data_IF_566148043271
#
_entry.id   IF_566148043271
#
_cell.length_a   1.000
_cell.length_b   1.000
_cell.length_c   1.000
_cell.angle_alpha   90.00
_cell.angle_beta   90.00
_cell.angle_gamma   90.00
#
_symmetry.space_group_name_H-M   'P 1'
#
loop_
_entity.id
_entity.type
_entity.pdbx_description
1 polymer ?
#
# COMPACT_ATOMS: atom_id res chain seq x y z
N UNK A 1 -79.84 -48.30 -66.48
CA UNK A 1 -78.92 -48.24 -65.64
C UNK A 1 -77.64 -47.30 -64.98
N UNK A 2 -78.30 -46.04 -64.02
CA UNK A 2 -77.32 -45.46 -64.44
C UNK A 2 -76.15 -44.87 -63.27
N UNK A 3 -75.11 -45.47 -63.20
CA UNK A 3 -74.06 -44.97 -62.89
C UNK A 3 -73.90 -43.72 -61.79
N UNK A 4 -73.52 -43.69 -60.64
CA UNK A 4 -72.94 -42.50 -59.42
C UNK A 4 -71.35 -42.41 -59.64
N UNK A 5 -70.85 -40.68 -60.16
CA UNK A 5 -69.54 -40.68 -59.80
C UNK A 5 -69.64 -39.97 -58.34
N UNK A 6 -68.72 -40.02 -57.70
CA UNK A 6 -68.55 -39.72 -56.02
C UNK A 6 -67.33 -38.08 -56.37
N UNK A 7 -67.61 -36.94 -56.23
CA UNK A 7 -66.89 -35.90 -56.08
C UNK A 7 -65.93 -35.72 -55.28
N UNK A 8 -64.87 -36.16 -54.43
CA UNK A 8 -64.28 -35.45 -52.84
C UNK A 8 -63.49 -34.83 -53.29
N UNK A 9 -64.26 -33.08 -52.71
CA UNK A 9 -63.40 -31.94 -52.54
C UNK A 9 -62.56 -32.20 -51.61
N UNK A 10 -61.18 -31.81 -51.57
CA UNK A 10 -59.82 -31.64 -50.90
C UNK A 10 -59.87 -30.27 -50.60
N UNK A 11 -60.06 -30.03 -48.92
CA UNK A 11 -59.81 -28.81 -48.66
C UNK A 11 -58.54 -28.55 -48.10
N UNK A 12 -56.97 -27.76 -48.80
CA UNK A 12 -56.09 -26.81 -48.73
C UNK A 12 -56.07 -25.94 -47.34
N UNK A 13 -56.03 -26.31 -46.07
CA UNK A 13 -55.82 -25.31 -45.62
C UNK A 13 -53.99 -24.58 -45.20
N UNK A 14 -53.96 -23.43 -45.52
CA UNK A 14 -53.06 -22.47 -46.11
C UNK A 14 -52.61 -21.74 -44.61
N UNK A 15 -51.52 -22.17 -43.80
CA UNK A 15 -51.34 -21.65 -42.40
C UNK A 15 -50.58 -20.41 -42.96
N UNK A 16 -51.00 -19.22 -42.31
CA UNK A 16 -49.78 -18.42 -42.48
C UNK A 16 -49.01 -18.18 -41.14
N UNK A 17 -47.39 -18.52 -41.52
CA UNK A 17 -46.74 -18.43 -40.43
C UNK A 17 -46.08 -17.26 -40.07
N UNK A 18 -46.41 -16.73 -39.05
CA UNK A 18 -46.13 -15.53 -39.03
C UNK A 18 -44.56 -15.60 -38.29
N UNK A 19 -43.83 -14.98 -38.81
CA UNK A 19 -42.23 -15.13 -38.00
C UNK A 19 -42.30 -14.10 -37.00
N UNK A 20 -42.21 -14.53 -35.50
CA UNK A 20 -41.82 -13.82 -34.26
C UNK A 20 -40.37 -13.56 -34.10
N UNK A 21 -40.05 -12.48 -34.88
CA UNK A 21 -38.75 -12.18 -34.33
C UNK A 21 -38.27 -12.10 -33.44
N UNK A 22 -37.73 -12.79 -32.80
CA UNK A 22 -37.31 -12.61 -31.30
C UNK A 22 -36.09 -11.68 -31.63
N UNK A 23 -36.17 -9.93 -31.44
CA UNK A 23 -35.31 -9.33 -30.67
C UNK A 23 -34.40 -9.83 -29.93
N UNK A 24 -33.05 -9.70 -29.92
CA UNK A 24 -32.07 -9.98 -29.08
C UNK A 24 -31.98 -8.80 -28.02
N UNK A 25 -32.55 -8.62 -26.62
CA UNK A 25 -32.56 -7.71 -25.89
C UNK A 25 -30.89 -7.56 -25.13
N UNK A 26 -29.96 -7.03 -26.30
CA UNK A 26 -28.67 -6.31 -25.73
C UNK A 26 -28.93 -5.66 -24.67
N UNK A 27 -28.37 -6.09 -23.27
CA UNK A 27 -27.97 -4.95 -22.02
C UNK A 27 -27.39 -4.00 -22.14
N UNK A 28 -27.57 -2.65 -22.03
CA UNK A 28 -26.79 -1.43 -22.23
C UNK A 28 -25.51 -1.71 -21.40
N UNK A 29 -24.14 -1.02 -21.87
CA UNK A 29 -22.74 -1.61 -21.15
C UNK A 29 -23.23 -0.82 -19.72
N UNK A 30 -22.23 -1.25 -18.97
CA UNK A 30 -22.45 -0.91 -17.69
C UNK A 30 -21.27 0.04 -17.46
N UNK A 31 -20.14 0.59 -18.66
CA UNK A 31 -19.53 1.81 -18.78
C UNK A 31 -19.61 1.93 -20.01
N UNK A 32 -19.77 3.82 -19.60
CA UNK A 32 -19.81 4.51 -20.87
C UNK A 32 -18.51 5.33 -21.34
N UNK A 33 -18.31 5.72 -22.37
CA UNK A 33 -17.24 6.45 -22.32
C UNK A 33 -16.91 8.33 -21.83
N UNK A 34 -16.53 8.72 -21.30
CA UNK A 34 -16.53 10.12 -20.52
C UNK A 34 -17.09 11.19 -20.76
N UNK A 35 -16.50 11.31 -22.48
CA UNK A 35 -17.07 12.10 -22.92
C UNK A 35 -17.88 12.13 -24.33
N UNK A 36 -19.42 13.27 -24.03
CA UNK A 36 -20.51 12.22 -24.64
C UNK A 36 -21.03 13.87 -25.93
N UNK A 37 -21.13 13.23 -27.04
CA UNK A 37 -21.75 14.09 -28.12
C UNK A 37 -20.68 15.53 -28.75
N UNK A 38 -19.60 14.56 -28.78
CA UNK A 38 -18.14 15.20 -29.13
C UNK A 38 -17.45 14.66 -29.67
N UNK A 39 -16.68 15.15 -31.09
CA UNK A 39 -15.15 14.21 -31.33
C UNK A 39 -14.01 14.06 -30.74
N UNK A 40 -13.69 13.48 -29.95
CA UNK A 40 -12.29 13.51 -28.89
C UNK A 40 -10.92 13.07 -29.76
N UNK A 41 -9.92 13.21 -29.27
CA UNK A 41 -8.40 12.88 -29.46
C UNK A 41 -7.71 12.76 -27.82
N UNK A 42 -6.93 11.82 -27.79
CA UNK A 42 -6.36 11.61 -26.87
C UNK A 42 -4.85 12.45 -26.72
N UNK A 43 -4.40 13.29 -25.78
CA UNK A 43 -3.18 13.76 -25.89
C UNK A 43 -1.60 12.86 -26.14
N UNK A 44 -0.77 12.81 -26.55
CA UNK A 44 -0.11 12.25 -26.45
C UNK A 44 1.25 12.24 -25.28
N UNK A 45 0.76 12.99 -24.43
CA UNK A 45 1.95 13.56 -23.32
C UNK A 45 1.35 14.10 -22.43
N UNK A 46 0.79 13.00 -21.35
CA UNK A 46 1.07 13.38 -20.10
C UNK A 46 1.89 12.99 -18.37
N UNK A 47 2.15 14.42 -17.93
CA UNK A 47 4.24 14.16 -17.35
C UNK A 47 4.06 13.97 -16.03
N UNK A 48 2.54 14.18 -15.71
CA UNK A 48 2.35 14.03 -13.79
C UNK A 48 1.79 12.87 -13.00
N UNK A 49 0.67 12.48 -13.77
CA UNK A 49 0.30 11.48 -13.18
C UNK A 49 -0.41 9.98 -13.99
N UNK A 50 -0.88 9.71 -13.32
CA UNK A 50 -1.75 8.10 -14.07
C UNK A 50 -2.95 8.93 -14.82
N UNK A 51 -3.16 9.74 -15.63
CA UNK A 51 -4.27 10.24 -16.06
C UNK A 51 -4.24 10.43 -17.32
N UNK A 52 -5.29 10.69 -18.08
CA UNK A 52 -5.59 10.92 -19.43
C UNK A 52 -5.95 12.32 -19.95
N UNK A 53 -5.63 13.41 -20.74
CA UNK A 53 -6.34 14.22 -21.23
C UNK A 53 -6.73 13.98 -22.86
N UNK A 54 -8.57 14.21 -22.48
CA UNK A 54 -9.27 13.54 -23.60
C UNK A 54 -9.46 15.36 -24.45
N UNK A 55 -8.78 15.81 -25.09
CA UNK A 55 -9.06 16.92 -26.02
C UNK A 55 -10.52 16.73 -26.75
N UNK A 56 -11.39 17.79 -26.41
CA UNK A 56 -12.41 18.07 -26.79
C UNK A 56 -12.94 19.49 -26.85
N UNK A 57 -14.01 19.72 -27.87
CA UNK A 57 -14.22 21.41 -27.94
C UNK A 57 -15.00 21.86 -26.30
N UNK A 58 -14.70 22.95 -25.99
CA UNK A 58 -15.03 23.54 -24.91
C UNK A 58 -16.92 23.42 -25.00
N UNK A 59 -17.36 23.14 -23.78
CA UNK A 59 -18.81 23.12 -23.64
C UNK A 59 -19.48 21.33 -23.92
N UNK A 60 -18.13 20.49 -24.52
CA UNK A 60 -18.49 18.96 -24.35
C UNK A 60 -19.19 18.69 -23.32
N UNK A 61 -19.95 17.64 -22.83
CA UNK A 61 -20.56 17.28 -21.63
C UNK A 61 -19.34 15.93 -21.25
N UNK A 62 -19.16 16.16 -20.15
CA UNK A 62 -18.40 15.08 -19.00
C UNK A 62 -19.56 14.36 -19.00
N UNK A 63 -19.00 12.96 -19.12
CA UNK A 63 -20.37 11.95 -18.29
C UNK A 63 -20.31 11.25 -17.45
N UNK A 64 -20.95 10.44 -16.10
CA UNK A 64 -21.06 9.83 -15.27
C UNK A 64 -19.74 8.07 -16.11
N UNK A 65 -19.11 7.85 -16.01
CA UNK A 65 -18.73 6.55 -16.62
C UNK A 65 -19.08 5.13 -16.10
N UNK A 66 -19.73 5.18 -15.06
CA UNK A 66 -20.60 4.29 -14.66
C UNK A 66 -21.42 5.07 -13.59
N UNK A 67 -22.59 4.03 -12.99
CA UNK A 67 -23.43 4.40 -11.83
C UNK A 67 -22.34 4.23 -10.85
N UNK A 68 -23.32 5.37 -9.88
CA UNK A 68 -22.18 5.43 -8.34
C UNK A 68 -23.10 6.35 -7.83
N UNK A 69 -21.92 6.85 -7.25
CA UNK A 69 -22.32 8.17 -5.70
C UNK A 69 -21.32 9.55 -6.54
N UNK A 70 -21.90 10.75 -6.49
CA UNK A 70 -20.95 11.79 -6.52
C UNK A 70 -20.00 12.25 -5.21
N UNK A 71 -18.81 11.71 -5.04
CA UNK A 71 -17.64 11.85 -4.05
C UNK A 71 -17.76 13.17 -3.83
N UNK A 72 -16.40 14.04 -4.58
CA UNK A 72 -16.81 15.71 -4.60
C UNK A 72 -17.20 16.22 -5.92
N UNK A 73 -17.08 17.61 -5.84
CA UNK A 73 -17.04 18.81 -6.53
C UNK A 73 -16.45 20.21 -5.97
N UNK A 74 -15.66 20.56 -6.98
CA UNK A 74 -15.40 21.52 -6.89
C UNK A 74 -15.48 22.51 -7.98
N UNK A 75 -16.38 23.83 -7.38
CA UNK A 75 -16.62 24.51 -8.39
C UNK A 75 -15.43 26.09 -8.46
N UNK A 76 -14.77 25.98 -7.56
CA UNK A 76 -14.12 26.82 -7.52
C UNK A 76 -12.68 26.85 -8.22
N UNK A 77 -12.39 27.57 -8.88
CA UNK A 77 -10.61 27.37 -9.96
C UNK A 77 -10.25 28.68 -8.98
N UNK A 78 -9.23 27.91 -7.98
CA UNK A 78 -8.36 28.50 -7.56
C UNK A 78 -6.97 28.32 -8.13
N UNK A 79 -6.50 28.15 -9.19
CA UNK A 79 -5.63 28.08 -10.05
C UNK A 79 -4.57 29.48 -9.85
N UNK A 80 -3.31 29.19 -9.49
CA UNK A 80 -2.43 30.26 -9.72
C UNK A 80 -0.98 29.65 -10.05
N UNK A 81 -0.64 30.39 -11.06
CA UNK A 81 0.29 29.65 -12.03
C UNK A 81 1.58 29.84 -11.08
N UNK A 82 1.73 31.15 -10.38
CA UNK A 82 2.43 31.59 -9.45
C UNK A 82 2.96 30.42 -8.75
N UNK A 83 1.85 30.36 -7.63
CA UNK A 83 2.06 29.67 -6.11
C UNK A 83 2.37 27.88 -6.83
N UNK A 84 2.02 27.46 -8.15
CA UNK A 84 1.60 26.15 -8.57
C UNK A 84 1.20 25.25 -7.43
N UNK A 85 0.57 25.47 -6.96
CA UNK A 85 -0.32 24.11 -6.11
C UNK A 85 -0.61 23.09 -6.12
N UNK A 86 -0.38 22.38 -6.00
CA UNK A 86 -0.67 20.49 -7.17
C UNK A 86 -2.50 20.40 -6.78
N UNK A 87 -3.12 20.32 -5.88
CA UNK A 87 -4.46 20.64 -5.22
C UNK A 87 -4.95 21.25 -6.06
N UNK A 88 -4.36 22.79 -6.27
CA UNK A 88 -5.46 23.48 -7.46
C UNK A 88 -5.64 23.46 -8.85
N UNK A 89 -4.47 22.57 -9.56
CA UNK A 89 -3.92 22.38 -10.89
C UNK A 89 -5.47 21.98 -11.11
N UNK A 90 -6.39 20.69 -10.70
CA UNK A 90 -7.68 20.39 -11.32
C UNK A 90 -8.67 21.49 -11.79
N UNK A 91 -8.61 22.88 -11.42
CA UNK A 91 -10.04 23.74 -11.73
C UNK A 91 -10.77 23.60 -10.87
N UNK A 92 -11.93 23.40 -11.71
CA UNK A 92 -13.63 22.74 -11.11
C UNK A 92 -13.05 21.28 -11.82
N UNK A 93 -13.70 20.87 -11.01
CA UNK A 93 -13.91 18.97 -10.93
C UNK A 93 -15.13 18.59 -10.32
N UNK A 94 -15.48 17.84 -10.66
CA UNK A 94 -16.22 16.25 -10.47
C UNK A 94 -15.30 15.01 -10.35
N UNK A 95 -15.59 14.05 -9.10
CA UNK A 95 -15.32 12.79 -9.02
C UNK A 95 -16.72 11.90 -8.16
N UNK A 96 -16.57 10.72 -9.01
CA UNK A 96 -17.63 9.68 -8.26
C UNK A 96 -16.87 8.35 -8.12
N UNK A 97 -17.58 7.90 -7.59
CA UNK A 97 -17.38 6.38 -6.52
C UNK A 97 -18.46 5.70 -6.94
N UNK A 98 -17.67 5.13 -8.27
CA UNK A 98 -18.72 4.15 -8.87
C UNK A 98 -19.38 2.75 -8.00
N UNK A 99 -19.85 2.39 -8.56
CA UNK A 99 -20.69 1.17 -8.27
C UNK A 99 -19.69 -0.22 -7.70
N UNK A 100 -18.58 0.18 -9.05
CA UNK A 100 -17.56 -0.94 -8.61
C UNK A 100 -16.39 -0.21 -7.86
N UNK A 101 -16.70 0.79 -7.14
CA UNK A 101 -15.89 0.58 -5.93
C UNK A 101 -14.74 1.60 -5.92
N UNK A 102 -14.36 2.33 -7.67
CA UNK A 102 -13.41 2.92 -7.92
C UNK A 102 -13.57 4.04 -8.03
N UNK A 103 -12.91 5.33 -7.78
CA UNK A 103 -12.87 6.80 -7.94
C UNK A 103 -12.72 7.09 -9.51
N UNK A 104 -13.35 7.70 -9.70
CA UNK A 104 -13.02 8.47 -11.39
C UNK A 104 -12.81 9.79 -11.24
N UNK A 105 -12.59 10.65 -11.61
CA UNK A 105 -12.41 12.09 -11.64
C UNK A 105 -12.70 13.20 -13.29
N UNK A 106 -12.92 13.84 -13.38
CA UNK A 106 -13.39 15.24 -14.34
C UNK A 106 -12.94 16.43 -14.17
N UNK A 107 -11.67 16.24 -14.31
CA UNK A 107 -11.32 17.81 -13.82
C UNK A 107 -11.01 19.09 -15.32
N UNK A 108 -10.82 20.27 -15.04
CA UNK A 108 -10.67 21.35 -16.11
C UNK A 108 -11.87 21.96 -15.92
N UNK A 109 -13.09 21.88 -15.37
CA UNK A 109 -14.50 21.85 -16.25
C UNK A 109 -14.62 23.19 -16.85
N UNK A 110 -15.57 23.58 -17.29
CA UNK A 110 -15.91 24.95 -17.54
C UNK A 110 -17.27 25.04 -16.64
N UNK A 111 -18.01 24.40 -16.42
CA UNK A 111 -19.27 24.73 -15.55
C UNK A 111 -19.33 23.06 -15.07
N UNK A 112 -20.13 23.27 -14.21
CA UNK A 112 -20.59 21.98 -13.30
C UNK A 112 -22.10 22.13 -13.11
N UNK A 113 -23.45 21.30 -13.52
CA UNK A 113 -24.63 21.46 -13.15
C UNK A 113 -25.05 21.79 -11.50
N UNK A 114 -26.12 22.48 -11.12
CA UNK A 114 -25.98 22.92 -9.98
C UNK A 114 -26.54 21.68 -8.56
N UNK A 115 -27.63 20.61 -9.69
CA UNK A 115 -27.84 19.44 -9.40
C UNK A 115 -26.54 18.32 -8.52
N UNK A 116 -25.25 18.27 -8.77
CA UNK A 116 -24.24 17.69 -9.08
C UNK A 116 -23.56 17.97 -7.96
N UNK A 117 -24.08 17.14 -6.43
CA UNK A 117 -23.09 17.57 -5.42
C UNK A 117 -22.83 16.24 -4.53
N UNK A 118 -21.60 16.34 -3.76
CA UNK A 118 -21.56 15.04 -2.95
C UNK A 118 -22.54 14.35 -2.59
N UNK A 119 -22.72 13.03 -2.72
CA UNK A 119 -23.84 12.38 -1.99
C UNK A 119 -25.14 11.72 -2.80
N UNK A 120 -25.32 12.45 -4.21
CA UNK A 120 -25.94 11.94 -5.03
C UNK A 120 -26.03 11.14 -5.77
N UNK A 121 -26.60 10.30 -6.02
CA UNK A 121 -26.75 8.93 -6.68
C UNK A 121 -26.74 9.32 -7.94
N UNK A 122 -25.86 9.11 -9.41
CA UNK A 122 -25.89 9.23 -10.84
C UNK A 122 -26.23 7.59 -11.26
N UNK A 123 -26.56 7.75 -12.69
CA UNK A 123 -26.46 6.39 -13.62
C UNK A 123 -25.36 6.99 -14.52
N UNK A 124 -25.22 5.73 -15.06
CA UNK A 124 -23.90 5.98 -16.30
C UNK A 124 -24.51 7.07 -17.44
N UNK A 125 -23.26 7.96 -17.95
CA UNK A 125 -23.96 8.65 -18.96
C UNK A 125 -25.26 9.75 -18.39
N UNK A 126 -24.89 10.12 -17.13
CA UNK A 126 -25.39 11.51 -16.07
C UNK A 126 -24.62 12.22 -17.49
N UNK A 127 -24.91 13.70 -17.13
CA UNK A 127 -24.04 14.86 -17.18
C UNK A 127 -23.46 15.26 -16.21
N UNK A 128 -22.11 15.48 -15.53
CA UNK A 128 -21.61 16.08 -14.46
C UNK A 128 -21.01 16.82 -14.79
N UNK A 129 -20.72 17.71 -15.72
CA UNK A 129 -19.87 18.51 -16.44
C UNK A 129 -20.22 18.82 -17.79
N UNK A 130 -19.26 20.43 -17.80
CA UNK A 130 -19.11 20.91 -19.72
C UNK A 130 -17.63 20.80 -19.11
N UNK A 131 -16.53 20.34 -20.31
CA UNK A 131 -15.66 20.41 -20.54
C UNK A 131 -15.18 21.96 -20.58
N UNK A 132 -13.92 22.34 -19.86
CA UNK A 132 -13.30 23.30 -20.21
C UNK A 132 -11.83 23.69 -20.34
N UNK A 133 -10.94 24.58 -19.38
CA UNK A 133 -9.70 25.24 -19.59
C UNK A 133 -9.51 25.83 -18.03
N UNK A 134 -10.21 25.20 -16.76
CA UNK A 134 -9.97 25.91 -15.59
C UNK A 134 -8.88 25.24 -15.22
N UNK A 135 -8.43 25.45 -14.15
CA UNK A 135 -6.96 24.97 -13.26
C UNK A 135 -5.99 25.39 -14.20
N UNK A 136 -5.21 24.55 -14.17
CA UNK A 136 -3.45 24.39 -14.75
C UNK A 136 -4.02 24.19 -16.38
N UNK A 137 -4.90 23.99 -17.17
CA UNK A 137 -5.32 24.05 -18.35
C UNK A 137 -5.58 25.70 -19.09
N UNK A 138 -5.57 26.19 -18.03
CA UNK A 138 -5.86 27.58 -17.97
C UNK A 138 -4.96 28.80 -19.42
N UNK A 139 -5.36 28.84 -20.73
CA UNK A 139 -5.44 29.68 -21.34
C UNK A 139 -4.31 28.52 -22.77
N UNK A 140 -4.70 27.17 -22.29
CA UNK A 140 -4.39 25.92 -23.17
C UNK A 140 -5.64 25.53 -24.24
N UNK A 141 -5.49 24.83 -24.93
CA UNK A 141 -6.59 24.06 -25.28
C UNK A 141 -7.61 23.07 -24.40
N UNK A 142 -8.72 23.24 -25.06
CA UNK A 142 -10.05 22.46 -23.96
C UNK A 142 -10.01 21.06 -23.92
N UNK A 143 -9.83 20.06 -22.74
CA UNK A 143 -9.66 19.12 -22.49
C UNK A 143 -10.55 18.60 -21.25
N UNK A 144 -10.85 17.33 -21.05
CA UNK A 144 -11.60 16.49 -19.97
C UNK A 144 -10.11 16.01 -19.59
N UNK A 145 -9.51 16.32 -18.64
CA UNK A 145 -8.60 15.82 -17.58
C UNK A 145 -9.18 14.31 -16.96
N UNK A 146 -9.16 13.27 -17.27
CA UNK A 146 -9.40 11.92 -16.95
C UNK A 146 -8.62 11.41 -16.04
N UNK A 147 -8.75 10.73 -14.78
CA UNK A 147 -8.34 10.08 -13.68
C UNK A 147 -8.61 8.71 -13.01
N UNK A 148 -8.57 7.71 -12.64
CA UNK A 148 -8.84 6.48 -12.34
C UNK A 148 -7.85 6.49 -11.03
N UNK A 149 -8.77 6.51 -9.53
CA UNK A 149 -7.68 5.75 -8.78
C UNK A 149 -9.03 5.08 -7.28
N UNK A 150 -8.35 5.37 -5.97
CA UNK A 150 -9.40 4.55 -5.15
C UNK A 150 -10.01 6.01 -4.23
N UNK A 151 -11.44 5.89 -3.12
CA UNK A 151 -11.66 6.39 -2.45
C UNK A 151 -10.17 7.06 -1.64
N UNK A 152 -10.25 7.83 -1.12
CA UNK A 152 -9.28 8.07 0.23
C UNK A 152 -9.62 9.29 0.64
N UNK A 153 -8.78 10.29 1.74
CA UNK A 153 -9.10 11.50 2.39
C UNK A 153 -8.70 12.35 1.50
N UNK A 154 -9.59 13.75 1.71
CA UNK A 154 -8.91 14.93 1.00
C UNK A 154 -7.68 15.37 0.99
N UNK A 155 -6.59 14.71 2.07
CA UNK A 155 -5.31 15.27 2.17
C UNK A 155 -4.30 14.55 1.20
N UNK A 156 -4.61 13.54 0.39
CA UNK A 156 -4.15 12.67 -0.54
C UNK A 156 -4.10 13.33 -1.89
N UNK A 157 -4.31 14.47 -2.57
CA UNK A 157 -4.95 15.26 -3.77
C UNK A 157 -4.15 14.37 -4.81
N UNK A 158 -2.49 14.09 -5.15
CA UNK A 158 -2.35 13.57 -5.66
C UNK A 158 -2.56 11.81 -6.16
N UNK A 159 -3.12 11.66 -5.11
CA UNK A 159 -3.84 10.07 -5.32
C UNK A 159 -5.09 10.06 -6.39
N UNK A 160 -6.25 11.39 -5.69
CA UNK A 160 -7.63 11.80 -5.86
C UNK A 160 -7.34 12.17 -7.58
N UNK A 161 -6.04 12.74 -7.69
CA UNK A 161 -6.34 13.19 -9.39
C UNK A 161 -6.13 11.74 -10.48
N UNK A 162 -5.31 10.91 -10.05
CA UNK A 162 -5.23 9.34 -10.96
C UNK A 162 -4.41 8.65 -10.64
N UNK A 163 -4.24 7.52 -10.55
CA UNK A 163 -3.41 6.39 -10.12
C UNK A 163 -2.80 5.15 -11.14
N UNK A 164 -4.12 5.00 -12.28
CA UNK A 164 -4.41 3.91 -13.02
C UNK A 164 -4.33 4.46 -14.75
N UNK A 165 -3.68 4.64 -15.53
CA UNK A 165 -3.77 4.81 -16.57
C UNK A 165 -4.77 4.73 -17.52
N UNK A 166 -5.22 5.30 -18.13
CA UNK A 166 -6.85 5.37 -17.97
C UNK A 166 -6.92 4.84 -19.69
N UNK A 167 -6.08 4.70 -20.61
CA UNK A 167 -6.26 4.46 -21.91
C UNK A 167 -6.85 3.01 -22.18
N UNK A 168 -6.81 1.95 -21.45
CA UNK A 168 -7.22 1.08 -21.92
C UNK A 168 -8.51 0.55 -21.80
N UNK A 169 -9.19 1.89 -20.70
CA UNK A 169 -10.46 1.80 -20.44
C UNK A 169 -11.37 2.62 -21.17
N UNK A 170 -10.73 3.40 -21.41
CA UNK A 170 -11.30 4.33 -22.38
C UNK A 170 -11.57 4.15 -24.02
N UNK A 171 -10.67 3.32 -24.20
CA UNK A 171 -10.36 2.20 -25.87
C UNK A 171 -11.59 1.72 -25.46
N UNK A 172 -11.89 0.61 -24.79
CA UNK A 172 -13.03 -0.62 -24.39
C UNK A 172 -14.33 0.36 -24.24
N UNK A 173 -14.07 1.39 -23.29
CA UNK A 173 -16.27 2.04 -23.27
C UNK A 173 -16.09 2.59 -24.39
N UNK A 174 -15.24 3.26 -25.24
CA UNK A 174 -15.60 3.78 -26.50
C UNK A 174 -16.25 2.99 -28.03
N UNK A 175 -15.77 1.72 -27.49
CA UNK A 175 -16.09 0.63 -28.43
C UNK A 175 -17.40 -0.24 -28.31
N UNK A 176 -17.67 0.42 -26.67
CA UNK A 176 -19.06 -0.29 -25.56
C UNK A 176 -19.37 -1.20 -25.10
N UNK A 177 -17.95 -1.94 -25.09
CA UNK A 177 -17.30 -3.06 -24.11
C UNK A 177 -17.10 -2.69 -22.50
N UNK A 178 -17.72 -3.32 -22.09
CA UNK A 178 -17.26 -3.26 -20.43
C UNK A 178 -16.13 -3.76 -19.91
N UNK A 179 -15.43 -3.25 -19.56
CA UNK A 179 -14.11 -3.04 -18.38
C UNK A 179 -13.99 -2.41 -17.71
N UNK A 180 -13.64 -2.92 -16.29
CA UNK A 180 -13.74 -2.56 -15.27
C UNK A 180 -12.55 -2.35 -14.39
N UNK A 181 -11.99 -1.19 -13.95
CA UNK A 181 -10.28 -1.01 -13.36
C UNK A 181 -10.54 -1.18 -12.22
N UNK A 182 -11.54 -2.05 -11.71
CA UNK A 182 -11.36 -2.41 -10.04
C UNK A 182 -10.63 -3.34 -9.66
N UNK A 183 -10.26 -3.98 -10.36
CA UNK A 183 -8.83 -5.19 -10.60
C UNK A 183 -7.43 -4.27 -10.25
N UNK A 184 -7.26 -3.59 -11.08
CA UNK A 184 -5.86 -3.02 -11.19
C UNK A 184 -5.91 -1.81 -10.18
N UNK A 185 -6.78 -0.79 -10.19
CA UNK A 185 -7.21 0.00 -8.91
C UNK A 185 -6.40 -0.65 -7.57
N UNK A 186 -6.93 -2.32 -7.01
CA UNK A 186 -6.98 -2.78 -5.46
C UNK A 186 -5.41 -3.42 -5.60
N UNK A 187 -4.32 -3.41 -7.23
CA UNK A 187 -3.11 -3.91 -7.48
C UNK A 187 -2.35 -3.01 -6.86
N UNK A 188 -2.46 -1.65 -7.38
CA UNK A 188 -1.80 -0.45 -7.26
C UNK A 188 -1.96 0.03 -6.08
N UNK A 189 -3.12 0.23 -5.60
CA UNK A 189 -3.43 0.82 -4.01
C UNK A 189 -2.55 -0.41 -3.10
N UNK A 190 -2.69 -1.64 -3.15
CA UNK A 190 -1.79 -2.58 -2.32
C UNK A 190 -0.30 -2.39 -2.54
N UNK A 191 0.20 -2.03 -3.84
CA UNK A 191 1.66 -1.82 -4.28
C UNK A 191 2.10 -0.16 -3.47
N UNK A 192 1.15 0.40 -3.66
CA UNK A 192 1.27 1.77 -3.19
C UNK A 192 1.49 1.88 -1.33
N UNK A 193 0.18 0.85 -0.81
CA UNK A 193 0.62 1.01 0.87
C UNK A 193 1.42 -0.08 1.52
N UNK A 194 2.03 -0.78 0.78
CA UNK A 194 3.31 -1.74 1.10
C UNK A 194 4.39 -0.98 0.49
N UNK A 195 5.34 0.18 1.49
CA UNK A 195 6.49 0.31 1.23
C UNK A 195 7.24 -0.39 2.23
N UNK A 196 8.04 -1.38 1.37
CA UNK A 196 8.96 -1.90 1.76
C UNK A 196 10.53 -1.58 1.69
N UNK A 197 10.67 -0.55 2.90
CA UNK A 197 11.97 -0.02 2.70
C UNK A 197 13.48 -1.13 3.10
N UNK A 198 13.88 -1.66 2.30
CA UNK A 198 15.19 -2.26 2.32
C UNK A 198 16.49 -1.73 2.36
N UNK A 199 17.45 -2.05 3.12
CA UNK A 199 18.51 -1.60 3.21
C UNK A 199 19.31 -2.46 2.90
N UNK A 200 20.93 -2.00 1.97
CA UNK A 200 21.83 -2.69 1.82
C UNK A 200 22.01 -3.48 2.76
N UNK A 201 23.01 -5.31 2.70
CA UNK A 201 23.27 -5.46 4.19
C UNK A 201 24.37 -5.33 5.00
N UNK A 202 24.75 -5.02 6.25
CA UNK A 202 25.76 -4.42 6.85
C UNK A 202 26.22 -6.12 7.62
N UNK A 203 27.64 -5.78 7.25
CA UNK A 203 28.27 -6.66 8.05
C UNK A 203 28.97 -6.31 9.37
N UNK A 204 28.85 -7.33 10.14
CA UNK A 204 29.96 -7.03 11.95
C UNK A 204 30.04 -8.31 12.85
N UNK A 205 31.28 -7.64 12.59
CA UNK A 205 32.82 -8.48 13.57
C UNK A 205 32.01 -8.61 15.09
N UNK A 206 31.78 -10.32 15.42
CA UNK A 206 32.25 -9.71 16.97
C UNK A 206 32.94 -10.79 17.32
N UNK A 207 34.29 -9.72 17.90
CA UNK A 207 35.63 -10.23 18.21
C UNK A 207 35.40 -10.49 19.69
N UNK A 208 36.45 -11.65 20.46
CA UNK A 208 36.96 -11.36 21.35
C UNK A 208 37.37 -9.58 22.24
N UNK A 209 36.76 -9.52 23.18
CA UNK A 209 37.36 -8.03 23.84
C UNK A 209 38.28 -8.63 24.74
N UNK A 210 39.30 -7.13 24.40
CA UNK A 210 40.39 -7.48 25.50
C UNK A 210 40.46 -8.01 26.94
N UNK A 211 39.15 -7.16 27.01
CA UNK A 211 38.98 -7.17 28.54
C UNK A 211 37.26 -7.43 28.87
N UNK A 212 37.17 -8.23 29.48
CA UNK A 212 35.68 -8.55 29.99
C UNK A 212 34.88 -9.65 29.24
N UNK A 213 34.46 -10.99 30.07
CA UNK A 213 33.66 -12.10 29.37
C UNK A 213 32.40 -11.72 28.44
N UNK A 214 32.32 -10.64 27.84
CA UNK A 214 31.06 -10.06 27.15
C UNK A 214 31.22 -9.37 25.89
N UNK A 215 31.04 -10.04 24.62
CA UNK A 215 31.10 -8.75 23.62
C UNK A 215 29.63 -8.80 23.30
N UNK A 216 29.54 -7.38 22.41
CA UNK A 216 28.36 -7.09 21.84
C UNK A 216 28.81 -6.02 20.26
N UNK A 217 27.58 -6.35 19.36
CA UNK A 217 28.45 -4.91 18.58
C UNK A 217 26.23 -4.89 18.06
N UNK A 218 25.70 -4.13 17.36
CA UNK A 218 25.02 -3.85 17.16
C UNK A 218 24.86 -2.03 16.18
N UNK A 219 23.54 -1.91 15.59
CA UNK A 219 23.64 -0.73 14.86
C UNK A 219 22.15 -0.03 15.10
N UNK A 220 22.21 1.03 14.43
CA UNK A 220 20.74 1.99 14.66
C UNK A 220 20.00 1.95 13.47
N UNK A 221 18.58 2.42 13.83
CA UNK A 221 17.89 2.19 12.96
C UNK A 221 16.60 3.49 13.43
N UNK A 222 16.95 4.47 11.84
CA UNK A 222 15.60 5.70 12.39
C UNK A 222 14.79 5.48 11.88
N UNK A 223 13.61 5.23 12.46
CA UNK A 223 11.75 5.27 12.49
C UNK A 223 11.61 6.67 12.29
N UNK A 224 10.94 6.96 10.84
CA UNK A 224 10.52 8.05 10.54
C UNK A 224 10.08 8.15 9.47
N UNK A 225 8.10 8.50 9.71
CA UNK A 225 7.47 8.92 8.53
C UNK A 225 7.14 7.35 8.12
N UNK A 226 6.96 6.42 8.64
CA UNK A 226 6.14 5.48 8.70
C UNK A 226 4.66 5.64 8.38
N UNK A 227 4.12 4.70 7.37
CA UNK A 227 2.45 5.20 7.21
C UNK A 227 2.38 3.76 8.01
N UNK A 228 0.88 3.81 8.12
CA UNK A 228 0.01 2.45 8.41
C UNK A 228 0.44 1.40 7.62
N UNK A 229 0.91 0.03 8.13
CA UNK A 229 1.49 -1.20 7.03
C UNK A 229 2.63 -0.94 6.61
N UNK A 230 3.54 -0.25 6.25
CA UNK A 230 5.32 0.49 5.89
C UNK A 230 6.16 -0.86 6.89
N UNK A 231 6.88 -1.08 6.37
CA UNK A 231 7.83 -1.63 7.26
C UNK A 231 9.16 -1.42 6.17
N UNK A 232 10.52 -1.83 7.18
CA UNK A 232 11.95 -1.24 7.39
C UNK A 232 12.19 -2.51 7.37
N UNK A 233 13.02 -3.01 6.23
CA UNK A 233 13.77 -4.25 6.50
C UNK A 233 15.34 -3.91 6.46
N UNK A 234 16.24 -4.48 7.66
CA UNK A 234 17.60 -4.52 7.65
C UNK A 234 18.12 -5.70 7.26
N UNK A 235 18.99 -5.77 6.69
CA UNK A 235 19.63 -7.27 6.75
C UNK A 235 21.36 -7.12 7.28
N UNK A 236 21.53 -8.02 7.90
CA UNK A 236 23.03 -7.79 8.97
C UNK A 236 23.52 -9.36 8.91
N UNK A 237 25.07 -8.93 8.91
CA UNK A 237 25.81 -10.39 8.63
C UNK A 237 26.48 -10.41 9.87
N UNK A 238 26.20 -11.19 11.14
CA UNK A 238 27.07 -11.45 11.94
C UNK A 238 27.90 -12.10 11.95
N UNK A 239 29.15 -11.87 11.90
CA UNK A 239 30.57 -12.44 11.71
C UNK A 239 31.42 -13.08 13.24
N UNK A 240 31.39 -14.13 13.22
CA UNK A 240 32.00 -14.93 14.29
C UNK A 240 33.74 -14.99 14.34
N UNK A 241 34.55 -14.47 15.20
CA UNK A 241 35.99 -14.33 15.44
C UNK A 241 36.34 -15.80 15.34
N UNK A 242 37.43 -15.95 14.80
CA UNK A 242 38.35 -17.02 14.90
C UNK A 242 38.30 -17.27 17.22
N UNK A 243 37.84 -18.45 17.24
CA UNK A 243 38.52 -18.60 18.48
C UNK A 243 37.16 -18.61 19.60
N UNK A 244 36.40 -17.85 18.87
CA UNK A 244 34.92 -16.99 19.96
C UNK A 244 34.17 -18.54 20.26
N UNK A 245 33.77 -19.23 20.82
CA UNK A 245 32.88 -20.23 21.71
C UNK A 245 32.05 -19.25 21.72
N UNK A 246 30.34 -18.89 20.84
CA UNK A 246 29.76 -17.96 21.68
C UNK A 246 28.80 -18.61 22.35
N UNK A 247 28.31 -18.30 23.68
CA UNK A 247 27.59 -19.03 24.24
C UNK A 247 26.23 -17.81 24.87
N UNK A 248 24.79 -18.21 24.41
CA UNK A 248 23.65 -17.78 25.01
C UNK A 248 23.67 -15.99 24.44
N UNK A 249 23.65 -16.01 22.61
CA UNK A 249 23.30 -14.86 22.32
C UNK A 249 21.31 -14.48 22.26
N UNK A 250 22.28 -12.97 22.87
CA UNK A 250 21.00 -12.18 23.35
C UNK A 250 20.63 -10.77 22.37
N UNK A 251 19.57 -10.36 22.38
CA UNK A 251 19.03 -9.65 21.18
C UNK A 251 18.47 -8.37 22.43
N UNK A 252 19.08 -6.85 22.15
CA UNK A 252 18.35 -6.01 22.85
C UNK A 252 17.93 -4.99 22.18
N UNK A 253 17.14 -4.18 22.48
CA UNK A 253 16.73 -2.51 21.63
C UNK A 253 16.40 -1.88 22.92
N UNK A 254 17.02 -1.01 22.06
CA UNK A 254 16.45 0.71 23.35
C UNK A 254 16.71 1.91 22.31
N UNK A 255 15.25 2.76 22.55
CA UNK A 255 15.11 4.14 21.81
C UNK A 255 16.29 4.89 22.16
N UNK A 256 16.66 6.13 21.80
CA UNK A 256 17.52 6.81 21.61
C UNK A 256 17.32 7.61 21.22
N UNK A 257 17.28 9.21 22.20
CA UNK A 257 17.28 10.85 20.84
C UNK A 257 17.20 11.86 22.37
N UNK A 258 17.19 12.90 21.90
CA UNK A 258 16.85 13.71 22.35
C UNK A 258 15.53 14.31 23.38
N UNK A 259 14.79 13.59 22.89
CA UNK A 259 13.19 13.64 23.98
C UNK A 259 12.97 11.75 24.04
N UNK A 260 13.43 11.23 24.96
CA UNK A 260 13.47 10.29 25.03
C UNK A 260 12.24 10.20 26.20
N UNK A 261 11.31 9.97 25.77
CA UNK A 261 9.85 10.05 27.24
C UNK A 261 10.28 8.89 28.01
N UNK A 262 9.89 8.58 29.27
CA UNK A 262 10.29 7.68 30.13
C UNK A 262 9.33 6.64 29.27
N UNK A 263 9.71 4.74 29.67
CA UNK A 263 8.71 3.67 28.48
C UNK A 263 7.29 3.69 28.55
N UNK A 264 7.02 4.72 29.12
CA UNK A 264 5.86 4.71 29.12
C UNK A 264 4.34 5.92 28.81
N UNK A 265 5.15 6.77 28.07
CA UNK A 265 4.70 8.25 27.51
C UNK A 265 4.79 8.28 25.77
N UNK A 266 5.46 7.39 24.78
CA UNK A 266 5.70 7.34 23.33
C UNK A 266 4.83 6.09 23.21
N UNK A 267 3.49 6.44 22.58
CA UNK A 267 2.31 5.09 21.94
C UNK A 267 3.00 4.28 20.92
N UNK A 268 4.11 4.72 20.24
CA UNK A 268 4.63 4.35 18.98
C UNK A 268 5.13 2.94 19.72
N UNK A 269 6.10 2.75 20.68
CA UNK A 269 6.70 2.19 21.47
C UNK A 269 5.66 0.73 22.68
N UNK A 270 4.91 1.43 23.32
CA UNK A 270 4.10 0.89 24.00
C UNK A 270 2.93 0.39 23.85
N UNK A 271 2.45 1.09 22.51
CA UNK A 271 0.86 0.24 22.24
C UNK A 271 0.79 -1.10 21.84
N UNK A 272 0.11 -2.22 22.98
CA UNK A 272 0.58 -3.54 22.06
C UNK A 272 -0.48 -3.69 21.06
N UNK A 273 -0.99 -2.94 20.54
CA UNK A 273 -2.17 -2.96 19.19
C UNK A 273 -1.96 -2.59 18.17
N UNK A 274 -1.44 -1.18 18.05
CA UNK A 274 -0.90 -0.28 17.10
C UNK A 274 0.53 0.39 17.35
N UNK A 275 1.16 0.33 18.74
CA UNK A 275 2.78 0.53 18.33
C UNK A 275 3.58 -0.45 17.27
N UNK A 276 4.83 0.06 17.33
CA UNK A 276 5.97 -0.80 16.19
C UNK A 276 5.85 -1.98 16.54
N UNK A 277 5.70 -3.32 15.53
CA UNK A 277 5.88 -4.15 15.44
C UNK A 277 7.43 -4.40 15.13
N UNK A 278 7.65 -5.76 15.76
CA UNK A 278 9.41 -6.24 15.48
C UNK A 278 9.52 -7.59 15.09
N UNK A 279 10.14 -7.98 14.07
CA UNK A 279 10.57 -9.65 13.59
C UNK A 279 11.88 -9.79 13.67
N UNK A 280 12.76 -10.62 14.00
CA UNK A 280 13.50 -11.23 13.35
C UNK A 280 13.92 -12.62 12.72
N UNK A 281 14.34 -13.00 11.88
CA UNK A 281 14.29 -14.14 11.32
C UNK A 281 16.10 -14.22 10.87
N UNK A 282 16.30 -15.26 11.00
CA UNK A 282 17.41 -16.22 10.48
C UNK A 282 17.02 -16.58 8.76
N UNK A 283 18.30 -16.28 7.67
CA UNK A 283 18.37 -16.88 6.81
C UNK A 283 19.24 -17.94 7.16
N UNK A 284 18.28 -19.15 6.09
CA UNK A 284 19.39 -20.61 6.91
C UNK A 284 20.78 -20.48 5.85
N UNK A 285 21.63 -21.61 5.99
CA UNK A 285 22.78 -21.60 5.77
C UNK A 285 23.27 -21.37 4.21
N UNK A 286 22.77 -20.25 3.61
CA UNK A 286 23.05 -19.17 2.12
C UNK A 286 23.32 -18.27 2.09
N UNK A 287 23.94 -17.88 1.05
CA UNK A 287 24.39 -16.20 0.65
C UNK A 287 23.20 -15.36 0.38
N UNK A 288 23.05 -14.00 1.32
CA UNK A 288 21.90 -13.50 0.55
C UNK A 288 21.98 -13.55 -1.30
N UNK A 289 21.22 -14.34 -2.10
CA UNK A 289 20.99 -13.97 -3.10
C UNK A 289 20.36 -12.99 -4.19
N UNK A 290 20.85 -12.11 -3.82
CA UNK A 290 19.81 -10.47 -3.98
C UNK A 290 18.81 -10.16 -2.98
N UNK A 291 18.99 -8.99 -2.21
CA UNK A 291 18.20 -8.50 -1.12
C UNK A 291 17.21 -8.70 -0.88
N UNK A 292 16.12 -9.49 -1.19
CA UNK A 292 14.66 -9.20 -1.22
C UNK A 292 14.34 -10.95 -0.86
N UNK A 293 15.33 -12.12 -1.00
CA UNK A 293 14.14 -12.77 -0.56
C UNK A 293 15.71 -14.18 0.32
N UNK A 294 15.22 -14.34 1.25
CA UNK A 294 15.94 -15.51 1.57
C UNK A 294 15.59 -16.90 0.51
N UNK A 295 16.50 -17.51 0.12
CA UNK A 295 16.05 -18.22 -1.46
C UNK A 295 16.78 -19.65 -1.21
N UNK A 296 16.93 -20.15 -0.02
CA UNK A 296 16.78 -21.77 0.45
C UNK A 296 16.54 -21.91 1.55
N UNK A 297 15.44 -22.40 2.27
CA UNK A 297 15.30 -22.80 3.62
C UNK A 297 14.02 -21.94 4.14
N UNK A 298 13.30 -22.03 5.19
CA UNK A 298 11.89 -21.64 5.63
C UNK A 298 12.17 -20.96 6.63
N UNK A 299 12.05 -19.23 6.67
CA UNK A 299 12.40 -18.83 7.67
C UNK A 299 12.45 -19.03 9.10
N UNK A 300 13.16 -19.08 10.08
CA UNK A 300 13.01 -19.79 11.24
C UNK A 300 13.03 -18.42 12.19
N UNK A 301 12.16 -18.04 13.54
CA UNK A 301 12.44 -17.39 14.26
C UNK A 301 13.17 -17.51 15.37
N UNK A 302 13.91 -16.40 15.34
CA UNK A 302 15.24 -16.10 16.10
C UNK A 302 14.69 -16.32 17.47
N UNK A 303 13.98 -15.38 17.81
CA UNK A 303 13.16 -14.93 19.03
C UNK A 303 12.16 -15.29 19.50
N UNK A 304 11.84 -16.17 20.58
CA UNK A 304 10.24 -16.64 20.71
C UNK A 304 10.40 -18.14 21.27
N UNK A 305 9.89 -18.80 21.86
CA UNK A 305 9.42 -20.34 21.91
C UNK A 305 8.32 -21.04 21.02
N UNK A 306 8.29 -20.69 19.48
CA UNK A 306 7.26 -21.37 18.89
C UNK A 306 7.51 -21.12 17.02
N UNK A 307 7.07 -21.80 16.54
CA UNK A 307 7.01 -21.92 15.29
C UNK A 307 5.56 -20.89 14.92
N UNK A 308 6.41 -19.82 13.95
CA UNK A 308 5.46 -19.15 13.25
C UNK A 308 5.52 -17.51 13.25
N UNK A 309 5.43 -16.58 12.62
CA UNK A 309 5.45 -15.15 12.91
C UNK A 309 4.50 -14.52 14.22
N UNK A 310 5.51 -14.82 15.24
CA UNK A 310 4.46 -13.97 16.48
C UNK A 310 5.40 -13.20 16.18
N UNK A 311 4.52 -11.52 16.55
CA UNK A 311 4.96 -10.56 16.60
C UNK A 311 5.22 -10.07 18.08
N UNK A 312 6.48 -10.27 17.71
CA UNK A 312 7.40 -9.25 18.88
C UNK A 312 7.14 -7.92 19.59
N UNK A 313 6.44 -7.96 21.08
CA UNK A 313 6.07 -6.45 21.51
C UNK A 313 7.35 -6.18 21.63
N UNK A 314 7.65 -4.60 20.99
CA UNK A 314 8.55 -3.65 21.21
C UNK A 314 8.79 -3.18 22.77
N UNK A 315 7.98 -3.27 23.63
CA UNK A 315 8.10 -2.84 25.11
C UNK A 315 8.79 -3.93 25.65
N UNK A 316 8.51 -5.15 25.40
CA UNK A 316 9.15 -6.29 26.10
C UNK A 316 10.69 -6.32 25.70
N UNK A 317 11.28 -5.95 24.22
CA UNK A 317 12.66 -6.16 24.01
C UNK A 317 13.13 -4.97 24.32
N UNK A 318 12.69 -3.82 24.98
CA UNK A 318 13.15 -2.53 25.51
C UNK A 318 13.35 -2.49 26.84
N UNK A 319 12.18 -3.43 27.73
CA UNK A 319 12.27 -3.53 28.94
C UNK A 319 13.44 -4.71 29.38
N UNK A 320 13.99 -5.62 28.26
CA UNK A 320 14.65 -6.67 28.58
C UNK A 320 15.14 -7.38 27.01
N UNK A 321 16.62 -8.46 27.34
CA UNK A 321 17.24 -9.20 26.56
C UNK A 321 16.46 -10.07 26.05
N UNK A 322 16.50 -10.92 24.93
CA UNK A 322 15.33 -11.84 24.16
C UNK A 322 17.18 -12.94 24.03
N UNK A 323 16.41 -14.14 24.13
CA UNK A 323 17.90 -15.35 24.08
C UNK A 323 17.43 -15.25 22.33
N UNK A 324 18.42 -15.63 21.64
CA UNK A 324 18.49 -15.92 20.75
C UNK A 324 19.09 -17.46 19.70
N UNK A 325 18.70 -18.67 20.43
CA UNK A 325 18.88 -19.48 20.80
C UNK A 325 19.16 -20.39 19.71
N UNK A 326 19.20 -20.33 18.15
CA UNK A 326 19.20 -20.51 16.69
C UNK A 326 20.15 -19.46 15.69
N UNK A 327 21.16 -18.98 16.78
CA UNK A 327 21.91 -18.01 16.02
C UNK A 327 23.11 -19.03 15.66
N UNK A 328 23.67 -19.70 14.67
CA UNK A 328 24.44 -20.58 14.12
C UNK A 328 25.96 -20.78 15.08
N UNK A 329 26.37 -20.80 16.08
CA UNK A 329 27.50 -20.47 16.83
C UNK A 329 28.86 -21.07 16.80
N UNK A 330 29.36 -21.74 15.25
CA UNK A 330 30.22 -22.19 15.22
C UNK A 330 31.21 -21.38 14.94
N UNK A 331 32.34 -21.50 15.41
CA UNK A 331 33.57 -20.10 15.22
C UNK A 331 33.84 -19.57 13.27
N UNK A 332 34.44 -18.73 13.45
CA UNK A 332 34.48 -18.44 12.04
C UNK A 332 32.70 -18.49 10.89
N UNK A 333 31.64 -18.40 11.86
CA UNK A 333 30.46 -18.77 11.20
C UNK A 333 30.07 -17.49 10.66
N UNK A 334 29.24 -17.13 9.44
CA UNK A 334 28.20 -15.64 9.10
C UNK A 334 27.10 -16.35 9.38
N UNK A 335 26.67 -15.57 10.24
CA UNK A 335 25.09 -15.70 10.49
C UNK A 335 24.01 -14.19 10.09
N UNK A 336 22.91 -14.71 8.94
CA UNK A 336 22.29 -13.68 8.05
C UNK A 336 20.76 -13.65 8.52
N UNK A 337 20.90 -12.18 9.71
CA UNK A 337 19.81 -11.78 10.32
C UNK A 337 18.80 -10.89 9.13
N UNK A 338 18.07 -11.20 9.33
CA UNK A 338 16.50 -9.95 8.51
C UNK A 338 15.50 -9.09 9.54
N UNK A 339 16.05 -8.08 10.20
CA UNK A 339 15.18 -7.58 10.97
C UNK A 339 14.15 -6.39 10.60
N UNK A 340 13.16 -6.92 10.85
CA UNK A 340 11.53 -6.20 10.26
C UNK A 340 11.31 -5.54 11.04
N UNK A 341 10.68 -4.00 10.81
CA UNK A 341 10.04 -2.77 11.69
C UNK A 341 9.00 -3.02 10.94
N UNK A 342 7.52 -3.01 11.39
CA UNK A 342 6.37 -2.50 11.01
C UNK A 342 5.72 -1.96 11.72
N UNK A 343 5.12 -0.76 11.04
CA UNK A 343 3.72 0.04 12.03
C UNK A 343 2.64 -0.68 11.45
N UNK A 344 1.88 -1.36 12.40
CA UNK A 344 0.50 -2.11 12.05
C UNK A 344 -0.40 -1.27 11.01
N UNK A 345 -1.38 -1.69 10.88
CA UNK A 345 -3.09 -0.84 10.48
C UNK A 345 -3.18 -0.12 11.89
N UNK A 346 -3.48 1.68 11.37
CA UNK A 346 -3.66 2.59 12.51
C UNK A 346 -4.50 3.08 11.98
N UNK A 347 -6.00 2.56 12.42
CA UNK A 347 -7.40 3.46 12.09
C UNK A 347 -7.77 3.77 13.28
N UNK A 348 -6.98 5.32 13.11
CA UNK A 348 -7.01 5.97 14.73
C UNK A 348 -8.03 7.44 14.31
N UNK A 349 -9.02 7.06 14.68
CA UNK A 349 -10.40 8.09 14.32
C UNK A 349 -10.43 9.23 15.08
N UNK A 350 -10.74 10.39 14.21
CA UNK A 350 -10.47 12.17 14.70
C UNK A 350 -11.86 12.36 14.82
N UNK A 351 -12.66 13.14 15.18
CA UNK A 351 -13.70 14.15 15.52
C UNK A 351 -13.46 15.18 15.21
N UNK A 352 -13.33 16.22 13.92
CA UNK A 352 -13.66 17.43 13.56
C UNK A 352 -11.56 17.94 13.35
N UNK A 353 -11.09 16.90 12.97
CA UNK A 353 -9.26 16.95 13.56
C UNK A 353 -8.97 16.98 14.74
N UNK A 354 -9.55 16.51 15.64
CA UNK A 354 -9.02 16.16 17.05
C UNK A 354 -9.30 14.82 17.39
N UNK A 355 -8.39 14.36 18.02
CA UNK A 355 -8.84 12.44 19.02
C UNK A 355 -9.64 13.17 20.01
N UNK A 356 -10.82 11.88 20.02
CA UNK A 356 -11.94 11.97 21.17
C UNK A 356 -11.13 12.35 22.41
N UNK A 357 -11.35 13.27 23.50
CA UNK A 357 -11.15 13.27 24.51
C UNK A 357 -9.65 14.19 24.83
N UNK A 358 -9.75 14.80 23.98
CA UNK A 358 -8.31 15.44 23.87
C UNK A 358 -8.72 16.95 22.92
N UNK A 359 -8.47 18.19 22.95
CA UNK A 359 -7.82 19.55 22.07
C UNK A 359 -6.80 19.56 21.37
N UNK A 360 -5.88 18.41 21.46
CA UNK A 360 -4.68 18.45 20.80
C UNK A 360 -4.65 17.63 19.31
N UNK A 361 -4.04 18.57 18.42
CA UNK A 361 -3.87 17.42 16.91
C UNK A 361 -2.81 16.23 16.98
N UNK A 362 -3.05 15.18 16.29
CA UNK A 362 -2.71 14.45 16.11
C UNK A 362 -1.42 14.47 16.50
N UNK A 363 -0.99 14.85 15.86
CA UNK A 363 0.68 15.29 15.40
C UNK A 363 1.48 15.33 17.04
N UNK A 364 0.32 16.55 17.61
CA UNK A 364 0.68 16.79 19.02
C UNK A 364 0.02 15.17 20.88
N UNK A 365 -0.79 14.75 19.92
CA UNK A 365 -1.39 13.79 21.19
C UNK A 365 -0.50 12.53 22.16
N UNK A 366 -0.45 12.14 22.97
CA UNK A 366 0.53 11.40 23.45
C UNK A 366 0.29 9.71 23.22
N UNK A 367 -1.39 10.16 22.87
CA UNK A 367 -1.58 8.85 22.40
C UNK A 367 -1.67 8.45 20.79
N UNK A 368 -1.45 9.26 20.02
CA UNK A 368 -1.68 9.35 18.57
C UNK A 368 -0.24 8.54 18.54
N UNK A 369 0.35 7.64 17.47
CA UNK A 369 1.14 7.22 16.77
C UNK A 369 1.29 8.14 15.47
N UNK A 370 0.56 8.94 15.07
CA UNK A 370 0.98 9.58 13.42
C UNK A 370 1.65 10.51 14.00
N UNK A 371 2.59 10.88 13.21
CA UNK A 371 4.02 11.56 12.77
C UNK A 371 5.29 11.49 14.12
N UNK A 372 4.99 10.31 14.88
CA UNK A 372 6.10 10.33 15.50
C UNK A 372 6.95 9.84 15.38
N UNK A 373 8.40 10.25 15.70
CA UNK A 373 9.80 9.17 14.88
C UNK A 373 10.56 9.08 16.29
N UNK A 374 11.18 7.65 15.82
CA UNK A 374 11.77 6.92 17.02
C UNK A 374 13.57 6.79 15.93
N UNK A 375 14.46 6.52 17.45
CA UNK A 375 15.69 5.87 17.03
C UNK A 375 15.93 5.06 17.87
N UNK A 376 15.96 3.77 17.01
CA UNK A 376 16.20 2.20 17.80
C UNK A 376 17.63 1.95 17.40
N UNK A 377 17.89 1.58 18.92
CA UNK A 377 19.61 1.22 18.86
C UNK A 377 19.17 -0.71 19.32
N UNK A 378 19.71 -1.29 18.13
CA UNK A 378 19.86 -2.51 18.54
C UNK A 378 21.11 -3.26 18.89
N UNK A 379 21.03 -3.81 19.76
CA UNK A 379 22.36 -4.95 20.33
C UNK A 379 22.38 -5.99 20.55
N UNK A 380 22.95 -7.20 19.80
CA UNK A 380 23.78 -8.21 19.78
C UNK A 380 24.67 -8.52 20.94
N UNK A 381 24.57 -8.93 21.73
CA UNK A 381 25.78 -8.98 22.55
C UNK A 381 25.80 -11.45 23.11
N UNK A 382 26.58 -11.57 23.02
CA UNK A 382 27.54 -12.94 23.52
C UNK A 382 28.17 -12.76 24.63
N UNK A 383 27.78 -14.15 25.58
CA UNK A 383 29.21 -14.66 26.48
C UNK A 383 30.12 -15.08 25.96
N UNK A 384 31.20 -14.79 26.01
CA UNK A 384 32.31 -15.63 25.91
C UNK A 384 32.55 -17.44 26.60
N UNK A 385 32.46 -18.02 25.81
CA UNK A 385 33.31 -19.16 26.53
C UNK A 385 34.51 -19.16 27.28
N UNK A 386 34.48 -18.76 28.54
CA UNK A 386 35.32 -19.35 29.64
C UNK A 386 36.13 -20.66 29.50
N UNK A 387 37.81 -20.22 28.51
CA UNK A 387 37.91 -21.56 28.61
C UNK A 387 38.15 -22.53 30.06
N UNK A 388 37.42 -23.83 30.23
CA UNK A 388 37.47 -24.55 31.71
C UNK A 388 39.13 -24.42 31.33
N UNK A 389 39.95 -23.67 31.87
CA UNK A 389 41.34 -24.43 32.57
C UNK A 389 41.30 -25.90 33.25
N UNK A 390 41.18 -26.54 32.49
CA UNK A 390 41.73 -27.84 32.74
C UNK A 390 42.67 -28.39 33.68
N UNK A 391 42.25 -27.76 34.64
CA UNK A 391 43.45 -28.45 35.91
C UNK A 391 43.10 -29.82 36.20
N UNK A 392 43.55 -30.98 35.62
CA UNK A 392 44.10 -32.01 35.49
C UNK A 392 45.10 -32.11 36.64
N UNK A 393 44.80 -32.24 38.02
CA UNK A 393 45.41 -32.74 39.20
C UNK A 393 46.37 -34.03 38.68
N UNK A 394 47.24 -34.04 38.16
CA UNK A 394 48.57 -34.50 38.29
C UNK A 394 49.26 -35.28 39.42
N UNK A 395 48.27 -35.76 40.09
CA UNK A 395 48.56 -36.33 41.85
C UNK A 395 48.79 -37.67 41.43
N UNK A 396 49.62 -38.48 40.30
CA UNK A 396 50.08 -39.30 40.22
C UNK A 396 51.22 -39.73 40.19
N UNK A 397 51.85 -39.10 40.60
CA UNK A 397 53.67 -39.80 41.18
C UNK A 397 53.81 -40.46 42.22
N UNK A 398 54.37 -41.85 41.86
CA UNK A 398 54.48 -42.66 43.17
C UNK A 398 55.80 -42.17 43.84
N UNK A 399 55.61 -41.33 45.17
CA UNK A 399 57.07 -41.70 45.96
C UNK A 399 57.77 -43.00 45.78
N UNK A 400 59.09 -43.12 45.47
CA UNK A 400 60.25 -43.78 46.01
C UNK A 400 61.16 -43.10 46.78
#
# INVERSE_FOLDING_TARGET
MRLRAGISLAIVVIGSITAVGSSVAVAAPKYVFPVAGCTVKFSSSHSDFEATDILAKAGCKFVAPISGVIDEVNRFDSWNAKSNLGNDRGGLYVSIIGDDGVRYVGSQLASIPADIKSGVKVIAGRTLGLVGSSGNARGGSSHLHFGISWPTPGDYWWVRQGEIAPMMYLEAWRSGKDLSPAKDVKEKKLKKEKKEIESETLSLTLSNGLFSGRTSVGFATYVTKLRPTDSINRFVDYITGAGAGLSSPTLAVRASGPSTPALGVNAILVDATHGLKVWVQTCGASTWATATTCTRGTPANVVGTGAGILSINLQTLIAGAQNMNNMITSASAVNHLKYTISLPNQIETTANGYFFGTSLPPSLSPTSIQGKSVKLVWTVAVNQIEDSDDDSDDDSKPKK
#
